data_IF_904968856229
#
_entry.id   IF_904968856229
#
_cell.length_a   1.000
_cell.length_b   1.000
_cell.length_c   1.000
_cell.angle_alpha   90.00
_cell.angle_beta   90.00
_cell.angle_gamma   90.00
#
_symmetry.space_group_name_H-M   'P 1'
#
loop_
_entity.id
_entity.type
_entity.pdbx_description
1 polymer ?
#
# COMPACT_ATOMS: atom_id res chain seq x y z
N UNK A 1 -27.43 79.55 -4.25
CA UNK A 1 -27.67 78.43 -5.23
C UNK A 1 -26.58 77.19 -4.86
N UNK A 2 -26.73 76.22 -5.03
CA UNK A 2 -25.27 74.84 -4.44
C UNK A 2 -25.65 74.59 -3.01
N UNK A 3 -25.49 73.10 -2.91
CA UNK A 3 -25.76 72.34 -1.54
C UNK A 3 -24.79 71.49 -1.08
N UNK A 4 -25.11 71.18 -0.60
CA UNK A 4 -24.39 69.92 0.61
C UNK A 4 -22.74 69.72 0.58
N UNK A 5 -22.53 68.80 1.50
CA UNK A 5 -22.40 67.76 2.18
C UNK A 5 -21.53 67.62 3.73
N UNK A 6 -22.22 66.45 4.83
CA UNK A 6 -21.95 65.88 6.13
C UNK A 6 -20.54 65.27 5.49
N UNK A 7 -20.04 65.00 6.76
CA UNK A 7 -19.09 63.83 6.84
C UNK A 7 -18.53 62.93 8.14
N UNK A 8 -19.62 62.71 9.18
CA UNK A 8 -19.73 61.66 10.26
C UNK A 8 -18.27 60.45 10.01
N UNK A 9 -17.53 60.18 11.17
CA UNK A 9 -16.36 59.32 10.47
C UNK A 9 -16.63 58.51 11.97
N UNK A 10 -16.21 57.31 11.74
CA UNK A 10 -16.82 55.95 12.60
C UNK A 10 -16.27 55.41 13.66
N UNK A 11 -16.43 55.16 14.71
CA UNK A 11 -16.20 54.15 15.54
C UNK A 11 -15.80 53.19 14.91
N UNK A 12 -14.56 52.59 15.16
CA UNK A 12 -13.72 51.19 14.86
C UNK A 12 -13.91 50.15 16.23
N UNK A 13 -15.10 49.08 16.35
CA UNK A 13 -14.75 48.46 17.22
C UNK A 13 -13.94 46.83 17.05
N UNK A 14 -12.93 47.05 17.47
CA UNK A 14 -12.04 45.45 17.56
C UNK A 14 -12.31 44.49 17.94
N UNK A 15 -13.42 43.36 16.75
CA UNK A 15 -13.87 42.55 17.17
C UNK A 15 -12.09 41.26 17.55
N UNK A 16 -12.11 40.68 19.00
CA UNK A 16 -11.24 39.67 18.94
C UNK A 16 -12.03 37.95 18.24
N UNK A 17 -11.26 37.78 17.22
CA UNK A 17 -11.20 36.28 16.93
C UNK A 17 -11.04 35.53 17.83
N UNK A 18 -11.23 34.98 18.73
CA UNK A 18 -10.39 33.35 19.25
C UNK A 18 -11.01 32.39 18.30
N UNK A 19 -9.78 31.98 17.46
CA UNK A 19 -9.66 30.91 16.86
C UNK A 19 -9.46 29.70 17.55
N UNK A 20 -10.57 28.49 18.02
CA UNK A 20 -10.22 27.54 18.59
C UNK A 20 -9.76 26.64 18.02
N UNK A 21 -8.49 26.43 18.38
CA UNK A 21 -7.84 24.73 17.17
C UNK A 21 -8.66 23.70 17.92
N UNK A 22 -9.41 23.04 16.66
CA UNK A 22 -10.25 21.51 16.86
C UNK A 22 -8.95 20.54 17.55
N UNK A 23 -9.64 20.24 18.61
CA UNK A 23 -9.21 18.78 18.76
C UNK A 23 -8.04 17.72 17.97
N UNK A 24 -6.77 17.90 17.83
CA UNK A 24 -6.44 16.49 16.73
C UNK A 24 -6.73 15.75 17.58
N UNK A 25 -7.81 14.61 16.93
CA UNK A 25 -8.38 12.99 17.13
C UNK A 25 -7.10 12.85 16.81
N UNK A 26 -6.15 11.43 17.49
CA UNK A 26 -5.16 10.71 16.77
C UNK A 26 -5.91 9.62 15.91
N UNK A 27 -5.50 10.00 14.53
CA UNK A 27 -5.80 8.50 13.87
C UNK A 27 -6.06 7.66 14.02
N UNK A 28 -7.02 6.28 14.09
CA UNK A 28 -7.12 5.31 14.12
C UNK A 28 -5.76 4.60 13.83
N UNK A 29 -4.91 3.68 14.74
CA UNK A 29 -3.86 2.95 14.35
C UNK A 29 -4.37 1.99 13.44
N UNK A 30 -3.70 1.95 11.83
CA UNK A 30 -3.69 0.46 11.00
C UNK A 30 -3.55 -0.67 11.30
N UNK A 31 -4.62 -1.37 11.10
CA UNK A 31 -4.88 -2.82 11.45
C UNK A 31 -3.84 -3.79 10.53
N UNK A 32 -4.01 -3.51 9.28
CA UNK A 32 -2.90 -3.93 8.58
C UNK A 32 -1.79 -2.67 8.12
N UNK A 33 -0.08 -3.29 8.39
CA UNK A 33 0.78 -2.26 7.95
C UNK A 33 1.97 -3.35 8.15
N UNK A 34 2.11 -4.16 6.88
CA UNK A 34 2.95 -4.74 6.27
C UNK A 34 4.30 -4.58 5.86
N UNK A 35 5.85 -4.80 6.57
CA UNK A 35 6.76 -4.54 5.77
C UNK A 35 7.64 -6.08 5.16
N UNK A 36 8.35 -6.16 3.93
CA UNK A 36 9.12 -7.19 3.92
C UNK A 36 10.44 -7.16 4.61
N UNK A 37 11.00 -7.75 6.28
CA UNK A 37 12.12 -7.77 6.41
C UNK A 37 13.24 -8.54 5.99
N UNK A 38 14.35 -7.86 5.10
CA UNK A 38 15.42 -8.24 4.17
C UNK A 38 14.51 -8.64 2.94
N UNK A 39 15.11 -9.69 2.54
CA UNK A 39 15.55 -10.25 0.99
C UNK A 39 14.77 -11.55 0.99
N UNK A 40 13.43 -11.33 0.59
CA UNK A 40 12.83 -12.33 0.07
C UNK A 40 13.58 -12.93 -1.48
N UNK A 41 13.12 -14.11 -1.55
CA UNK A 41 12.92 -14.70 -2.96
C UNK A 41 11.77 -14.80 -3.81
N UNK A 42 11.98 -15.26 -5.43
CA UNK A 42 10.82 -15.59 -5.86
C UNK A 42 11.51 -16.58 -6.55
N UNK A 43 10.73 -17.48 -7.09
CA UNK A 43 10.41 -17.39 -8.16
C UNK A 43 9.44 -17.88 -9.36
N UNK A 44 9.87 -18.46 -10.71
CA UNK A 44 8.68 -18.70 -11.87
C UNK A 44 8.03 -19.98 -11.75
N UNK A 45 6.78 -20.18 -11.78
CA UNK A 45 6.30 -21.48 -12.33
C UNK A 45 6.38 -22.21 -14.11
N UNK A 46 5.89 -22.96 -13.62
CA UNK A 46 5.48 -23.13 -15.56
C UNK A 46 4.49 -22.61 -16.07
N UNK A 47 3.56 -22.24 -15.59
CA UNK A 47 2.40 -20.94 -15.63
C UNK A 47 2.73 -19.31 -16.07
N UNK A 48 4.29 -19.40 -15.56
CA UNK A 48 4.78 -17.58 -15.60
C UNK A 48 3.97 -16.96 -14.65
N UNK A 49 3.61 -17.59 -13.46
CA UNK A 49 2.84 -16.91 -12.19
C UNK A 49 4.35 -16.58 -11.63
N UNK A 50 4.98 -15.28 -10.54
CA UNK A 50 5.71 -15.45 -9.95
C UNK A 50 5.36 -15.88 -8.23
N UNK A 51 5.78 -16.57 -7.80
CA UNK A 51 5.76 -17.17 -6.21
C UNK A 51 7.01 -15.95 -5.27
N UNK A 52 6.48 -15.82 -4.50
CA UNK A 52 7.38 -15.16 -3.48
C UNK A 52 7.26 -15.65 -2.46
N UNK A 53 8.54 -15.65 -1.57
CA UNK A 53 8.65 -15.81 -0.25
C UNK A 53 9.35 -15.27 0.52
N UNK A 54 9.36 -14.97 1.84
CA UNK A 54 10.38 -13.85 2.14
C UNK A 54 9.43 -13.86 4.20
N UNK A 55 9.96 -12.73 5.04
CA UNK A 55 9.68 -12.58 6.04
C UNK A 55 9.11 -11.81 5.87
N UNK A 56 7.97 -10.81 6.73
CA UNK A 56 7.31 -9.62 7.22
C UNK A 56 7.43 -9.33 8.73
N UNK A 57 7.60 -8.13 8.97
CA UNK A 57 6.93 -7.13 10.03
C UNK A 57 6.02 -6.11 9.97
N UNK A 58 5.12 -5.87 11.07
CA UNK A 58 4.23 -5.05 11.05
C UNK A 58 2.95 -5.01 12.20
N UNK A 59 2.43 -4.33 12.12
CA UNK A 59 1.17 -4.20 13.02
C UNK A 59 0.63 -5.44 13.15
N UNK A 60 0.80 -5.96 14.24
CA UNK A 60 0.09 -7.04 14.41
C UNK A 60 0.61 -8.60 13.68
N UNK A 61 1.60 -8.52 13.05
CA UNK A 61 2.48 -9.77 12.12
C UNK A 61 3.61 -9.24 12.02
N UNK A 62 4.34 -10.69 12.86
CA UNK A 62 5.67 -10.74 12.51
C UNK A 62 5.86 -12.29 12.09
N UNK A 63 6.01 -12.86 10.87
CA UNK A 63 6.03 -13.97 10.54
C UNK A 63 6.87 -14.15 9.24
N UNK A 64 6.59 -15.32 8.15
CA UNK A 64 6.54 -15.38 6.87
C UNK A 64 5.50 -15.49 5.86
N UNK A 65 5.95 -14.97 4.71
CA UNK A 65 4.70 -14.79 3.98
C UNK A 65 5.58 -15.71 2.57
N UNK A 66 3.94 -16.17 1.99
CA UNK A 66 4.41 -16.29 0.58
C UNK A 66 3.19 -15.80 -0.27
N UNK A 67 3.21 -15.40 -1.01
CA UNK A 67 2.72 -14.42 -2.42
C UNK A 67 2.91 -14.85 -3.50
N UNK A 68 1.84 -15.00 -4.56
CA UNK A 68 1.44 -15.30 -5.82
C UNK A 68 1.20 -13.89 -6.38
N UNK A 69 2.04 -13.74 -7.77
CA UNK A 69 1.70 -12.91 -8.83
C UNK A 69 0.99 -13.62 -10.02
N UNK A 70 0.19 -13.12 -10.73
CA UNK A 70 0.25 -13.45 -12.23
C UNK A 70 -0.70 -12.57 -12.50
N UNK A 71 0.30 -12.53 -13.99
CA UNK A 71 -0.36 -11.60 -15.07
C UNK A 71 -1.56 -11.91 -15.80
N UNK A 72 -2.19 -11.35 -16.29
CA UNK A 72 -3.33 -11.75 -17.20
C UNK A 72 -3.22 -12.49 -18.06
N UNK A 73 -2.55 -12.26 -18.68
CA UNK A 73 -1.47 -12.80 -19.56
C UNK A 73 -0.88 -14.58 -19.85
N UNK A 74 -0.38 -14.12 -18.38
CA UNK A 74 0.40 -15.92 -17.45
C UNK A 74 1.61 -15.38 -17.86
N UNK A 75 2.62 -14.14 -18.41
CA UNK A 75 3.73 -13.70 -17.90
C UNK A 75 3.93 -12.58 -17.74
N UNK A 76 5.06 -12.26 -17.17
CA UNK A 76 5.86 -10.74 -16.73
C UNK A 76 5.91 -9.99 -17.97
N UNK A 77 5.16 -8.73 -17.66
CA UNK A 77 5.76 -7.90 -18.79
C UNK A 77 6.79 -7.62 -18.74
N UNK A 78 7.20 -7.20 -20.24
CA UNK A 78 8.28 -6.79 -20.59
C UNK A 78 8.79 -4.72 -20.33
N UNK A 79 10.57 -5.02 -20.05
CA UNK A 79 10.39 -3.23 -19.40
C UNK A 79 9.36 -2.39 -20.19
N UNK A 80 8.70 -1.51 -19.42
CA UNK A 80 8.21 -0.33 -20.04
C UNK A 80 6.66 -0.80 -20.43
N UNK A 81 6.63 -2.09 -20.23
CA UNK A 81 5.02 -2.24 -20.19
C UNK A 81 4.15 -2.63 -18.64
N UNK A 82 2.98 -2.17 -18.60
CA UNK A 82 1.78 -2.75 -17.41
C UNK A 82 1.14 -3.65 -18.32
N UNK A 83 0.24 -4.47 -17.43
CA UNK A 83 -0.74 -5.12 -17.58
C UNK A 83 -1.49 -5.41 -16.29
N UNK A 84 -2.66 -5.69 -16.63
CA UNK A 84 -3.44 -6.07 -15.26
C UNK A 84 -2.77 -7.39 -14.68
N UNK A 85 -2.88 -7.62 -13.37
CA UNK A 85 -2.63 -8.91 -12.78
C UNK A 85 -3.47 -9.14 -11.29
N UNK A 86 -3.49 -10.48 -10.81
CA UNK A 86 -3.79 -10.56 -9.41
C UNK A 86 -2.87 -11.05 -8.83
N UNK A 87 -2.92 -10.94 -7.10
CA UNK A 87 -1.98 -11.19 -6.48
C UNK A 87 -2.88 -12.08 -5.29
N UNK A 88 -2.19 -13.38 -4.48
CA UNK A 88 -2.51 -13.36 -3.24
C UNK A 88 -1.47 -13.36 -2.29
N UNK A 89 -1.33 -12.83 -0.91
CA UNK A 89 -0.69 -13.25 0.33
C UNK A 89 -1.28 -13.92 1.19
N UNK A 90 -0.37 -14.81 1.62
CA UNK A 90 -0.12 -15.58 3.04
C UNK A 90 0.55 -14.72 3.84
N UNK A 91 0.69 -14.66 5.11
CA UNK A 91 1.03 -14.28 6.26
C UNK A 91 0.86 -15.16 7.40
N UNK A 92 1.84 -16.14 7.51
CA UNK A 92 1.92 -16.82 8.99
C UNK A 92 3.18 -16.92 9.89
N UNK A 93 2.66 -16.60 10.70
CA UNK A 93 3.59 -16.82 12.09
C UNK A 93 2.71 -17.47 13.41
N UNK A 94 3.57 -18.16 14.51
CA UNK A 94 3.27 -19.55 15.60
C UNK A 94 1.88 -19.14 15.81
N UNK A 95 1.13 -18.22 16.14
CA UNK A 95 -0.29 -17.94 16.64
C UNK A 95 -1.12 -17.26 15.73
N UNK A 96 -0.92 -16.73 14.82
CA UNK A 96 -1.87 -15.94 13.66
C UNK A 96 -1.45 -16.06 12.17
N UNK A 97 -2.13 -16.03 11.51
CA UNK A 97 -2.37 -16.24 9.69
C UNK A 97 -3.48 -15.42 9.14
N UNK A 98 -3.11 -14.87 7.84
CA UNK A 98 -3.71 -13.62 6.87
C UNK A 98 -4.03 -14.07 6.06
N UNK A 99 -4.71 -14.30 4.92
CA UNK A 99 -4.57 -14.31 3.68
C UNK A 99 -5.42 -13.09 3.31
N UNK A 100 -4.52 -12.48 1.95
CA UNK A 100 -5.45 -11.46 1.62
C UNK A 100 -5.88 -11.86 0.30
N UNK A 101 -6.56 -11.19 -1.22
CA UNK A 101 -6.59 -11.61 -2.23
C UNK A 101 -6.43 -10.01 -2.58
N UNK A 102 -5.66 -10.08 -3.89
CA UNK A 102 -5.19 -8.58 -4.48
C UNK A 102 -5.40 -8.24 -6.07
N UNK A 103 -6.15 -7.47 -6.78
CA UNK A 103 -5.86 -6.65 -7.84
C UNK A 103 -5.49 -5.87 -8.28
N UNK A 104 -4.56 -5.37 -9.37
CA UNK A 104 -4.18 -4.57 -9.96
C UNK A 104 -3.24 -4.51 -11.13
N UNK A 105 -2.21 -4.17 -11.20
CA UNK A 105 -1.59 -3.71 -12.40
C UNK A 105 0.18 -4.31 -12.18
N UNK A 106 0.90 -5.29 -12.46
CA UNK A 106 2.23 -4.93 -12.49
C UNK A 106 3.10 -4.89 -13.92
N UNK A 107 3.96 -3.81 -13.92
CA UNK A 107 4.99 -3.53 -14.62
C UNK A 107 6.28 -3.75 -14.51
N UNK A 108 6.72 -4.12 -16.34
CA UNK A 108 8.35 -4.28 -16.20
C UNK A 108 9.09 -2.98 -16.38
N UNK A 109 10.22 -3.01 -15.31
CA UNK A 109 10.93 -1.82 -14.78
C UNK A 109 12.52 -2.19 -15.52
N UNK A 110 12.39 -0.79 -16.38
CA UNK A 110 14.20 -0.57 -17.04
C UNK A 110 15.02 -0.68 -16.05
N UNK A 111 15.74 -1.67 -16.40
CA UNK A 111 16.46 -2.59 -14.92
C UNK A 111 17.88 -1.46 -15.44
N UNK A 112 19.11 -0.67 -14.47
CA UNK A 112 20.20 -0.15 -14.43
C UNK A 112 21.10 -0.80 -12.80
N UNK A 113 22.58 -1.29 -13.25
CA UNK A 113 23.13 -1.55 -12.30
C UNK A 113 23.18 -1.94 -10.57
N UNK A 114 22.67 -2.44 -9.81
CA UNK A 114 23.49 -3.48 -9.20
C UNK A 114 22.51 -3.64 -7.86
N UNK A 115 21.07 -3.40 -7.84
CA UNK A 115 19.58 -4.38 -7.34
C UNK A 115 18.81 -3.36 -7.84
N UNK A 116 18.36 -4.40 -9.34
CA UNK A 116 16.78 -3.53 -9.77
C UNK A 116 16.03 -4.42 -9.82
N UNK A 117 14.92 -3.21 -9.14
CA UNK A 117 13.65 -3.65 -9.51
C UNK A 117 13.42 -4.02 -10.85
N UNK A 118 12.77 -5.66 -11.09
CA UNK A 118 12.64 -5.56 -12.62
C UNK A 118 11.12 -5.74 -12.67
N UNK A 119 10.15 -5.98 -12.05
CA UNK A 119 8.84 -5.93 -11.93
C UNK A 119 8.18 -5.42 -10.99
N UNK A 120 7.37 -4.30 -10.36
CA UNK A 120 6.03 -3.84 -9.64
C UNK A 120 4.95 -4.08 -10.01
N UNK A 121 4.40 -4.81 -9.06
CA UNK A 121 3.12 -4.92 -9.25
C UNK A 121 2.61 -4.17 -7.57
N UNK A 122 1.70 -3.44 -8.35
CA UNK A 122 0.23 -2.10 -7.30
C UNK A 122 -0.82 -2.74 -7.19
N UNK A 123 -1.48 -2.34 -6.65
CA UNK A 123 -3.03 -3.05 -6.34
C UNK A 123 -3.59 -2.52 -4.99
N UNK A 124 -5.12 -2.98 -5.52
CA UNK A 124 -5.73 -3.21 -4.07
C UNK A 124 -6.17 -4.64 -3.34
N UNK A 125 -6.10 -4.58 -2.12
CA UNK A 125 -6.43 -5.60 -1.96
C UNK A 125 -7.76 -6.04 -0.61
N UNK A 126 -8.09 -6.83 -0.39
CA UNK A 126 -8.95 -7.18 0.52
C UNK A 126 -8.70 -8.94 1.95
N UNK A 127 -8.48 -8.69 2.77
CA UNK A 127 -8.13 -10.10 3.70
C UNK A 127 -9.49 -10.54 3.51
N UNK A 128 -9.51 -11.72 3.05
CA UNK A 128 -10.25 -13.07 3.00
C UNK A 128 -10.27 -13.74 3.64
N UNK A 129 -8.97 -14.45 4.56
CA UNK A 129 -9.00 -14.81 5.67
C UNK A 129 -7.97 -14.35 6.75
N UNK A 130 -8.57 -14.23 7.94
CA UNK A 130 -7.42 -14.13 9.12
C UNK A 130 -7.88 -14.80 10.32
N UNK A 131 -6.99 -15.24 11.55
CA UNK A 131 -7.21 -15.88 12.51
C UNK A 131 -7.85 -14.82 13.32
N UNK A 132 -7.66 -13.78 13.55
CA UNK A 132 -8.28 -12.41 14.22
C UNK A 132 -9.47 -12.29 13.02
N UNK A 133 -10.56 -12.16 13.85
CA UNK A 133 -12.03 -11.83 12.76
C UNK A 133 -12.13 -10.16 12.88
N UNK A 134 -11.32 -9.31 13.35
CA UNK A 134 -11.09 -8.33 12.87
C UNK A 134 -10.56 -7.40 11.92
N UNK A 135 -9.78 -8.63 11.26
CA UNK A 135 -8.63 -8.51 9.92
C UNK A 135 -9.63 -8.59 8.43
N UNK A 136 -10.38 -9.44 8.92
CA UNK A 136 -11.04 -9.94 7.65
C UNK A 136 -11.96 -9.05 6.87
N UNK A 137 -12.05 -8.85 5.66
CA UNK A 137 -12.89 -8.06 5.45
C UNK A 137 -11.84 -6.41 5.21
N UNK A 138 -10.84 -6.02 5.86
CA UNK A 138 -9.99 -5.08 5.91
C UNK A 138 -9.39 -4.73 4.10
N UNK A 139 -9.40 -3.85 3.85
CA UNK A 139 -8.77 -3.36 2.66
C UNK A 139 -7.93 -2.42 2.99
N UNK A 140 -7.22 -2.39 1.26
CA UNK A 140 -6.14 -1.37 1.45
C UNK A 140 -5.06 -1.25 0.13
N UNK A 141 -3.74 -1.00 0.30
CA UNK A 141 -2.88 -1.04 -1.03
C UNK A 141 -1.97 -2.41 -0.83
N UNK A 142 -1.18 -3.21 -1.86
CA UNK A 142 -0.22 -4.02 -2.21
C UNK A 142 0.89 -3.66 -3.00
N UNK A 143 2.05 -3.81 -2.27
CA UNK A 143 2.88 -3.57 -3.56
C UNK A 143 3.98 -5.16 -3.37
N UNK A 144 4.42 -5.30 -4.52
CA UNK A 144 4.87 -6.77 -5.00
C UNK A 144 6.27 -6.32 -5.43
N UNK A 145 7.18 -6.58 -5.61
CA UNK A 145 8.41 -5.85 -6.16
C UNK A 145 9.46 -7.68 -6.45
N UNK A 146 9.69 -7.18 -7.35
CA UNK A 146 10.33 -8.53 -7.95
C UNK A 146 11.77 -8.01 -8.28
N UNK A 147 12.96 -7.98 -8.03
CA UNK A 147 14.15 -8.08 -8.62
C UNK A 147 15.24 -8.81 -8.78
N UNK A 148 16.06 -8.28 -9.43
CA UNK A 148 17.67 -9.15 -10.15
C UNK A 148 17.83 -10.54 -9.51
N UNK A 149 18.38 -10.87 -9.99
CA UNK A 149 18.93 -12.64 -9.02
C UNK A 149 17.69 -13.16 -8.34
N UNK A 150 16.47 -13.49 -8.25
CA UNK A 150 15.65 -14.15 -7.97
C UNK A 150 14.59 -13.48 -6.40
N UNK A 151 15.61 -12.13 -6.36
CA UNK A 151 15.31 -11.32 -5.21
C UNK A 151 13.94 -10.79 -5.24
N UNK A 152 13.05 -10.88 -3.92
CA UNK A 152 11.79 -9.99 -3.73
C UNK A 152 11.52 -9.16 -2.22
N UNK A 153 10.48 -8.26 -2.66
CA UNK A 153 10.22 -7.66 -1.09
C UNK A 153 8.49 -7.46 -1.90
N UNK A 154 8.02 -7.41 -0.38
CA UNK A 154 6.02 -7.23 0.07
C UNK A 154 6.28 -6.34 0.84
N UNK A 155 5.03 -5.11 0.33
CA UNK A 155 4.29 -3.94 1.23
C UNK A 155 3.14 -4.23 1.56
N UNK A 156 2.32 -4.16 2.43
CA UNK A 156 0.81 -3.75 2.20
C UNK A 156 0.68 -3.30 3.62
N UNK A 157 -0.74 -2.29 3.39
CA UNK A 157 -0.74 -1.03 4.34
C UNK A 157 -2.92 -0.91 4.37
N UNK A 158 -3.20 -0.92 5.04
CA UNK A 158 -4.34 -0.43 5.13
C UNK A 158 -5.42 0.61 4.65
N UNK A 159 -6.18 1.03 4.31
CA UNK A 159 -6.44 2.40 3.59
C UNK A 159 -7.79 3.05 4.56
#
# INVERSE_FOLDING_TARGET
MTRSIAATVVTLAALALTAGASPAFAAPKPLVDLQGTGVGTYALDSAGSAQLVGSVTGSQFDGTYVATLTADDGALPAPGSCEPATGTLEVTSPKRSMRLDAVGEVCGEFADATYVVTHRFVGRYVVTDATSRRLRGTDGWISLILATEGRANVEAFDS
#
